data_IF_237231036266
#
_entry.id   IF_237231036266
#
_cell.length_a   1.000
_cell.length_b   1.000
_cell.length_c   1.000
_cell.angle_alpha   90.00
_cell.angle_beta   90.00
_cell.angle_gamma   90.00
#
_symmetry.space_group_name_H-M   'P 1'
#
loop_
_entity.id
_entity.type
_entity.pdbx_description
1 polymer ?
#
# COMPACT_ATOMS: atom_id res chain seq x y z
N UNK A 1 14.49 -14.02 12.00
CA UNK A 1 13.56 -14.69 12.23
C UNK A 1 12.58 -15.65 11.45
N UNK A 2 12.13 -14.54 10.28
CA UNK A 2 11.61 -15.62 9.17
C UNK A 2 11.83 -17.32 8.77
N UNK A 3 12.84 -17.86 8.92
CA UNK A 3 13.35 -19.18 8.72
C UNK A 3 12.81 -19.92 10.10
N UNK A 4 12.60 -19.59 11.04
CA UNK A 4 12.74 -20.30 12.16
C UNK A 4 11.06 -20.45 12.33
N UNK A 5 10.01 -19.88 11.67
CA UNK A 5 9.02 -20.13 11.80
C UNK A 5 7.96 -20.91 11.11
N UNK A 6 7.63 -22.32 11.31
CA UNK A 6 7.43 -23.17 10.30
C UNK A 6 5.75 -22.63 9.52
N UNK A 7 5.83 -23.07 8.76
CA UNK A 7 4.33 -23.05 7.93
C UNK A 7 4.00 -21.14 7.87
N UNK A 8 5.06 -19.97 8.18
CA UNK A 8 4.59 -19.16 8.24
C UNK A 8 4.23 -17.90 6.85
N UNK A 9 3.03 -17.57 7.57
CA UNK A 9 2.00 -16.89 6.38
C UNK A 9 2.49 -15.35 6.42
N UNK A 10 2.80 -14.62 5.26
CA UNK A 10 3.27 -13.38 5.10
C UNK A 10 2.09 -12.48 4.63
N UNK A 11 1.33 -11.60 4.99
CA UNK A 11 1.19 -10.61 3.97
C UNK A 11 1.87 -9.52 3.77
N UNK A 12 1.95 -9.05 1.98
CA UNK A 12 3.43 -8.62 1.98
C UNK A 12 2.47 -7.34 0.74
N UNK A 13 3.54 -5.91 1.27
CA UNK A 13 3.04 -4.91 0.37
C UNK A 13 3.76 -5.44 -1.34
N UNK A 14 2.81 -5.85 -2.38
CA UNK A 14 3.25 -6.23 -3.26
C UNK A 14 3.88 -5.40 -4.71
N UNK A 15 3.77 -3.58 -4.14
CA UNK A 15 4.11 -2.82 -4.28
C UNK A 15 5.30 -2.21 -4.49
N UNK A 16 5.70 -2.69 -3.00
CA UNK A 16 7.13 -2.50 -2.32
C UNK A 16 8.28 -3.50 -2.49
N UNK A 17 9.35 -3.14 -3.42
CA UNK A 17 10.24 -4.10 -3.70
C UNK A 17 11.32 -4.95 -2.10
N UNK A 18 11.16 -3.76 -0.96
CA UNK A 18 11.59 -4.43 0.20
C UNK A 18 11.24 -5.48 0.88
N UNK A 19 9.45 -5.02 0.77
CA UNK A 19 8.66 -6.49 1.09
C UNK A 19 8.73 -7.57 0.28
N UNK A 20 8.67 -7.45 -0.67
CA UNK A 20 8.73 -8.62 -1.94
C UNK A 20 10.06 -9.58 -1.21
N UNK A 21 11.11 -8.94 -1.10
CA UNK A 21 12.51 -10.05 -0.90
C UNK A 21 11.89 -11.10 -0.19
N UNK A 22 10.74 -10.75 0.95
CA UNK A 22 10.55 -11.60 2.09
C UNK A 22 9.76 -12.54 1.40
N UNK A 23 9.00 -12.76 0.57
CA UNK A 23 8.25 -14.08 0.42
C UNK A 23 9.00 -14.86 -0.52
N UNK A 24 10.24 -14.44 -0.91
CA UNK A 24 11.12 -15.57 -1.49
C UNK A 24 11.68 -16.61 -0.66
N UNK A 25 11.80 -16.77 0.24
CA UNK A 25 12.03 -17.21 1.26
C UNK A 25 11.58 -18.36 1.42
N UNK A 26 12.26 -20.17 1.28
CA UNK A 26 12.04 -21.04 1.44
C UNK A 26 10.91 -21.49 2.73
N UNK A 27 10.44 -22.22 2.74
CA UNK A 27 9.11 -22.27 4.22
C UNK A 27 8.28 -20.94 3.98
N UNK A 28 8.46 -20.02 3.55
CA UNK A 28 6.77 -18.96 3.41
C UNK A 28 5.78 -19.42 2.60
N UNK A 29 4.81 -18.84 2.71
CA UNK A 29 3.61 -18.72 2.09
C UNK A 29 3.15 -17.31 1.98
N UNK A 30 3.99 -16.72 0.72
CA UNK A 30 3.35 -14.84 0.65
C UNK A 30 2.18 -14.66 0.03
N UNK A 31 1.42 -13.97 0.79
CA UNK A 31 0.00 -13.43 -0.16
C UNK A 31 0.70 -12.00 -0.37
N UNK A 32 0.08 -11.06 -1.53
CA UNK A 32 0.69 -9.96 -1.65
C UNK A 32 -0.68 -9.03 -1.96
N UNK A 33 -0.73 -7.83 -1.57
CA UNK A 33 -1.72 -6.58 -2.13
C UNK A 33 -0.82 -5.69 -2.48
N UNK A 34 -1.70 -5.07 -3.15
CA UNK A 34 -0.74 -3.81 -4.28
C UNK A 34 -2.02 -3.39 -4.59
N UNK A 35 -1.98 -2.24 -5.63
CA UNK A 35 -2.27 -0.98 -6.37
C UNK A 35 -2.45 -1.37 -8.22
N UNK A 36 -3.37 -2.14 -9.26
CA UNK A 36 -2.53 -2.47 -10.08
C UNK A 36 -2.98 -1.77 -11.02
N UNK A 37 -3.02 0.14 -10.88
CA UNK A 37 -2.77 1.17 -12.32
C UNK A 37 -2.37 2.42 -11.58
N UNK A 38 -2.18 3.41 -12.45
CA UNK A 38 -1.41 4.38 -12.02
C UNK A 38 -2.59 5.33 -11.63
N UNK A 39 -2.00 5.83 -10.70
CA UNK A 39 -3.12 6.47 -9.33
C UNK A 39 -2.77 7.97 -9.77
N UNK A 40 -1.56 8.46 -9.10
CA UNK A 40 -0.48 9.37 -9.27
C UNK A 40 0.09 9.86 -10.21
N UNK A 41 -0.11 11.37 -10.39
CA UNK A 41 1.52 12.07 -11.30
C UNK A 41 2.83 10.91 -11.12
N UNK A 42 3.72 10.96 -12.02
CA UNK A 42 4.92 10.46 -11.87
C UNK A 42 5.63 11.61 -11.75
N UNK A 43 6.60 12.33 -10.26
CA UNK A 43 6.88 12.95 -9.44
C UNK A 43 8.49 12.48 -9.55
N UNK A 44 9.51 12.91 -9.80
CA UNK A 44 10.93 12.60 -9.20
C UNK A 44 11.01 12.86 -8.13
N UNK A 45 10.69 11.90 -6.84
CA UNK A 45 10.63 11.86 -5.78
C UNK A 45 11.80 10.60 -5.39
N UNK A 46 12.42 11.35 -3.95
CA UNK A 46 13.70 9.97 -3.53
C UNK A 46 13.24 8.97 -3.47
N UNK A 47 13.72 7.54 -3.99
CA UNK A 47 13.25 6.33 -3.74
C UNK A 47 14.04 5.61 -2.84
N UNK A 48 13.29 5.10 -1.67
CA UNK A 48 14.18 4.72 -0.22
C UNK A 48 14.44 3.24 -1.16
N UNK A 49 13.89 2.63 -2.01
CA UNK A 49 14.15 1.51 -2.72
C UNK A 49 14.88 1.44 -3.92
N UNK A 50 15.52 2.37 -3.86
CA UNK A 50 16.12 2.42 -5.03
C UNK A 50 16.50 1.61 -5.96
N UNK A 51 17.96 0.18 -5.82
CA UNK A 51 18.33 -0.36 -6.20
C UNK A 51 17.58 -2.04 -5.47
N UNK A 52 17.84 -2.69 -6.20
CA UNK A 52 17.13 -4.27 -6.53
C UNK A 52 18.01 -4.67 -5.14
N UNK A 53 16.93 -5.54 -4.28
CA UNK A 53 17.42 -5.80 -2.79
C UNK A 53 18.19 -7.22 -3.17
N UNK A 54 18.14 -7.81 -4.73
CA UNK A 54 18.60 -9.12 -5.60
C UNK A 54 20.05 -8.90 -5.46
N UNK A 55 20.15 -8.06 -6.63
CA UNK A 55 21.36 -8.18 -7.28
C UNK A 55 22.33 -6.96 -7.24
N UNK A 56 21.21 -5.35 -6.57
CA UNK A 56 22.17 -4.24 -6.37
C UNK A 56 22.06 -3.68 -7.29
N UNK A 57 21.42 -3.58 -8.47
CA UNK A 57 21.10 -2.87 -9.66
C UNK A 57 19.97 -2.09 -9.65
N UNK A 58 19.99 -0.92 -10.27
CA UNK A 58 18.96 0.08 -10.75
C UNK A 58 17.84 -0.58 -10.98
N UNK A 59 16.63 -0.28 -10.05
CA UNK A 59 15.40 -0.98 -10.06
C UNK A 59 14.51 -0.18 -11.13
N UNK A 60 13.78 -0.38 -11.93
CA UNK A 60 12.84 0.09 -13.14
C UNK A 60 11.31 0.17 -12.86
N UNK A 61 10.42 0.83 -13.11
CA UNK A 61 9.07 1.17 -12.78
C UNK A 61 8.12 1.28 -13.98
N UNK A 62 7.59 0.46 -14.66
CA UNK A 62 6.14 1.00 -15.57
C UNK A 62 5.80 2.36 -14.91
N UNK A 63 5.23 2.00 -13.44
CA UNK A 63 4.66 3.64 -12.70
C UNK A 63 5.27 3.62 -11.25
N UNK A 64 4.92 4.50 -10.19
CA UNK A 64 5.08 4.11 -9.00
C UNK A 64 3.92 5.36 -8.32
N UNK A 65 3.87 5.03 -7.23
CA UNK A 65 2.59 6.06 -6.67
C UNK A 65 3.51 6.72 -5.59
N UNK A 66 4.44 6.53 -4.98
CA UNK A 66 5.00 7.45 -3.79
C UNK A 66 6.52 6.69 -3.48
N UNK A 67 7.42 7.08 -3.09
CA UNK A 67 8.97 6.73 -2.52
C UNK A 67 8.72 5.46 -3.98
N UNK A 68 9.27 4.04 -3.05
CA UNK A 68 9.49 2.87 -3.80
C UNK A 68 7.93 2.09 -4.17
N UNK A 69 6.68 2.44 -3.76
CA UNK A 69 5.56 1.69 -3.85
C UNK A 69 5.50 1.76 -5.37
N UNK A 70 5.02 0.54 -6.15
CA UNK A 70 4.30 0.84 -7.46
C UNK A 70 4.66 -0.60 -8.18
N UNK A 71 4.91 -0.73 -9.62
CA UNK A 71 4.95 -1.45 -10.61
C UNK A 71 6.36 -1.50 -11.13
N UNK A 72 7.53 -2.52 -9.91
CA UNK A 72 8.90 -2.33 -10.25
C UNK A 72 9.41 -3.36 -10.91
N UNK A 73 10.59 -3.12 -11.53
CA UNK A 73 11.26 -4.41 -12.30
C UNK A 73 12.80 -4.47 -12.04
N UNK A 74 13.57 -5.20 -12.25
CA UNK A 74 15.50 -5.12 -12.09
C UNK A 74 15.37 -6.04 -13.46
N UNK A 75 16.22 -5.03 -14.42
CA UNK A 75 16.30 -5.31 -15.60
C UNK A 75 17.40 -6.62 -15.94
N UNK A 76 18.20 -6.32 -14.65
CA UNK A 76 19.46 -7.52 -14.33
C UNK A 76 19.12 -8.86 -14.03
N UNK A 77 18.53 -8.85 -12.92
CA UNK A 77 17.62 -10.26 -12.47
C UNK A 77 16.55 -10.74 -12.51
N UNK A 78 15.65 -9.96 -13.07
CA UNK A 78 14.35 -10.38 -13.43
C UNK A 78 13.37 -10.25 -12.14
N UNK A 79 14.09 -9.80 -10.84
CA UNK A 79 13.27 -9.54 -9.53
C UNK A 79 12.30 -8.49 -10.22
N UNK A 80 10.76 -8.54 -9.87
CA UNK A 80 9.57 -7.87 -10.36
C UNK A 80 8.84 -8.16 -9.40
N UNK A 81 7.76 -6.95 -9.10
CA UNK A 81 6.35 -6.90 -8.68
C UNK A 81 5.62 -8.38 -9.19
N UNK A 82 5.55 -8.68 -7.98
CA UNK A 82 4.40 -10.25 -8.02
C UNK A 82 3.06 -10.03 -8.23
N UNK A 83 2.15 -11.44 -8.65
CA UNK A 83 1.27 -11.33 -8.69
C UNK A 83 0.43 -10.90 -7.34
N UNK A 84 -0.59 -10.10 -7.92
CA UNK A 84 -1.21 -9.35 -6.71
C UNK A 84 -2.63 -10.11 -6.23
N UNK A 85 -2.74 -10.87 -4.88
CA UNK A 85 -3.91 -11.55 -4.28
C UNK A 85 -4.87 -10.80 -4.20
N UNK A 86 -4.59 -9.44 -3.65
CA UNK A 86 -5.36 -8.50 -3.16
C UNK A 86 -5.39 -7.54 -3.79
N UNK A 87 -5.99 -6.97 -5.16
CA UNK A 87 -5.90 -6.09 -5.73
C UNK A 87 -6.74 -5.18 -5.75
N UNK A 88 -6.19 -3.38 -5.83
CA UNK A 88 -7.11 -2.73 -5.76
C UNK A 88 -6.70 -1.73 -7.37
N UNK A 89 -8.18 -1.16 -7.60
CA UNK A 89 -8.56 -0.85 -8.44
C UNK A 89 -9.54 0.20 -8.99
N UNK A 90 -9.40 0.92 -10.22
CA UNK A 90 -10.40 1.96 -10.05
C UNK A 90 -10.51 2.99 -8.71
N UNK A 91 -9.19 3.56 -8.83
CA UNK A 91 -9.23 4.20 -7.57
C UNK A 91 -9.90 5.75 -8.07
N UNK A 92 -10.68 6.53 -7.33
CA UNK A 92 -10.70 7.91 -7.29
C UNK A 92 -10.57 8.65 -5.98
N UNK A 93 -9.55 9.49 -6.29
CA UNK A 93 -9.02 10.35 -4.62
C UNK A 93 -9.84 11.24 -4.21
N UNK A 94 -11.12 11.59 -5.16
CA UNK A 94 -11.95 12.75 -4.53
C UNK A 94 -12.72 12.47 -3.57
N UNK A 95 -12.80 13.37 -2.40
CA UNK A 95 -14.11 12.89 -1.21
C UNK A 95 -15.23 12.56 -1.46
N UNK A 96 -15.79 11.55 -1.17
CA UNK A 96 -15.09 10.56 -0.65
C UNK A 96 -14.15 9.64 -1.14
N UNK A 97 -12.87 9.06 -0.86
CA UNK A 97 -12.43 8.32 -1.76
C UNK A 97 -12.96 7.13 -2.30
N UNK A 98 -12.81 6.03 -3.33
CA UNK A 98 -14.00 5.42 -4.01
C UNK A 98 -12.64 4.14 -4.90
N UNK A 99 -12.78 3.29 -4.85
CA UNK A 99 -11.71 2.07 -5.17
C UNK A 99 -12.55 1.25 -4.93
N UNK A 100 -12.12 -0.09 -5.54
CA UNK A 100 -12.58 -1.76 -5.46
C UNK A 100 -11.15 -2.43 -4.92
N UNK A 101 -11.61 -3.30 -4.07
CA UNK A 101 -10.48 -4.55 -3.37
C UNK A 101 -11.10 -5.85 -3.76
N UNK A 102 -10.61 -6.36 -4.87
CA UNK A 102 -11.16 -7.76 -5.75
C UNK A 102 -12.02 -7.69 -5.94
N UNK A 103 -12.53 -6.85 -6.86
CA UNK A 103 -13.75 -5.83 -7.44
C UNK A 103 -14.90 -6.06 -6.60
N UNK A 104 -14.84 -5.73 -5.18
CA UNK A 104 -15.88 -5.15 -4.19
C UNK A 104 -15.13 -3.50 -4.00
N UNK A 105 -16.53 -3.01 -4.12
CA UNK A 105 -16.26 -1.43 -3.84
C UNK A 105 -16.22 -1.08 -2.63
N UNK A 106 -15.86 0.00 -2.17
CA UNK A 106 -14.82 0.44 -1.40
C UNK A 106 -15.48 2.16 -1.09
N UNK A 107 -15.93 2.61 -0.51
CA UNK A 107 -16.17 4.36 -0.49
C UNK A 107 -15.60 4.75 1.23
N UNK A 108 -14.65 5.41 0.94
CA UNK A 108 -14.04 6.17 2.69
C UNK A 108 -14.07 7.35 2.61
N UNK A 109 -14.24 7.91 3.98
CA UNK A 109 -14.49 9.49 3.76
C UNK A 109 -13.41 9.99 4.40
N UNK A 110 -12.10 9.60 4.26
CA UNK A 110 -10.78 10.03 4.84
C UNK A 110 -9.97 10.61 3.82
N UNK A 111 -8.65 11.50 4.19
CA UNK A 111 -7.94 11.45 3.07
C UNK A 111 -6.72 10.98 2.86
N UNK A 112 -5.76 10.78 2.04
CA UNK A 112 -4.61 10.14 2.26
C UNK A 112 -4.56 9.18 1.69
N UNK A 113 -4.00 8.76 0.48
CA UNK A 113 -3.88 7.55 -0.90
C UNK A 113 -3.33 6.49 0.03
N UNK A 114 -2.37 6.87 1.21
CA UNK A 114 -1.48 5.75 1.74
C UNK A 114 -2.21 4.81 2.29
N UNK A 115 -4.03 5.72 3.02
CA UNK A 115 -4.85 4.65 3.32
C UNK A 115 -5.29 3.56 2.87
N UNK A 116 -5.47 3.86 1.60
CA UNK A 116 -5.33 2.34 0.47
C UNK A 116 -4.63 1.41 0.98
N UNK A 117 -3.39 1.51 0.89
CA UNK A 117 -2.75 0.67 1.31
C UNK A 117 -2.86 -0.08 2.90
N UNK A 118 -2.92 0.78 3.60
CA UNK A 118 -3.23 0.42 4.78
C UNK A 118 -4.69 -0.37 5.15
N UNK A 119 -5.72 -0.38 4.27
CA UNK A 119 -6.83 -0.96 4.23
C UNK A 119 -6.50 -2.11 3.59
N UNK A 120 -6.02 -2.67 2.61
CA UNK A 120 -5.75 -3.64 1.65
C UNK A 120 -4.74 -4.32 2.24
N UNK A 121 -3.93 -3.89 3.14
CA UNK A 121 -3.14 -4.65 4.10
C UNK A 121 -3.72 -5.41 5.20
N UNK A 122 -5.17 -4.94 5.87
CA UNK A 122 -5.83 -5.26 6.94
C UNK A 122 -7.17 -6.55 6.19
N UNK A 123 -7.78 -5.58 4.79
CA UNK A 123 -8.18 -6.73 4.28
C UNK A 123 -7.47 -8.56 3.84
N UNK A 124 -5.99 -8.25 3.22
CA UNK A 124 -5.73 -9.45 3.10
C UNK A 124 -5.57 -9.78 4.33
N UNK A 125 -5.00 -9.28 5.64
CA UNK A 125 -4.43 -10.30 6.59
C UNK A 125 -5.86 -10.97 6.99
N UNK A 126 -7.43 -10.04 6.82
CA UNK A 126 -8.66 -11.24 7.44
C UNK A 126 -8.97 -12.39 6.59
N UNK A 127 -8.77 -11.94 5.33
CA UNK A 127 -8.68 -13.22 4.51
C UNK A 127 -7.33 -14.63 4.61
N UNK A 128 -6.24 -13.94 5.21
CA UNK A 128 -5.60 -15.34 5.12
C UNK A 128 -5.77 -15.87 6.26
N UNK A 129 -6.35 -15.37 7.34
CA UNK A 129 -6.84 -15.39 8.55
C UNK A 129 -7.90 -16.22 8.53
N UNK A 130 -8.80 -15.96 6.95
CA UNK A 130 -10.10 -17.08 6.92
C UNK A 130 -11.18 -16.12 7.43
N UNK A 131 -11.52 -15.05 7.95
CA UNK A 131 -12.35 -14.37 8.15
C UNK A 131 -13.42 -13.49 7.23
N UNK A 132 -14.15 -13.39 7.05
CA UNK A 132 -15.44 -13.29 6.13
C UNK A 132 -14.97 -11.35 6.20
N UNK A 133 -14.89 -11.15 4.42
CA UNK A 133 -14.59 -10.18 3.76
C UNK A 133 -15.34 -9.37 3.55
N UNK A 134 -16.72 -9.95 2.98
CA UNK A 134 -17.77 -9.71 1.83
C UNK A 134 -18.41 -8.45 2.49
N UNK A 135 -18.41 -8.07 3.36
CA UNK A 135 -18.99 -7.09 4.17
C UNK A 135 -18.02 -5.90 4.90
N UNK A 136 -16.60 -6.43 4.22
CA UNK A 136 -15.12 -5.20 4.63
C UNK A 136 -15.71 -3.55 4.43
N UNK A 137 -16.38 -2.77 3.38
CA UNK A 137 -16.73 -1.59 3.42
C UNK A 137 -17.57 -1.22 4.53
N UNK A 138 -18.63 -2.24 5.13
CA UNK A 138 -19.65 -1.93 6.30
C UNK A 138 -18.58 -1.45 7.46
N UNK A 139 -17.20 -2.38 7.58
CA UNK A 139 -16.61 -2.20 8.73
C UNK A 139 -16.28 -0.77 9.15
N UNK A 140 -15.75 -0.28 7.83
CA UNK A 140 -15.43 1.18 8.02
C UNK A 140 -15.65 2.02 8.08
N UNK A 141 -17.49 1.85 7.69
CA UNK A 141 -19.27 2.75 7.73
C UNK A 141 -18.50 4.10 9.32
N UNK A 142 -18.09 3.18 10.68
CA UNK A 142 -17.60 4.35 11.81
C UNK A 142 -16.28 4.64 11.77
N UNK A 143 -15.77 4.31 11.48
CA UNK A 143 -13.60 4.36 11.21
C UNK A 143 -13.65 5.84 11.29
N UNK A 144 -13.37 6.21 12.36
CA UNK A 144 -12.59 7.62 12.87
C UNK A 144 -10.93 7.82 12.37
N UNK A 145 -10.39 8.18 11.22
CA UNK A 145 -8.95 8.62 11.51
C UNK A 145 -8.47 8.97 13.18
N UNK A 146 -7.03 8.22 13.45
CA UNK A 146 -6.65 8.44 15.21
C UNK A 146 -6.01 9.96 15.02
N UNK A 147 -6.12 10.81 16.01
CA UNK A 147 -5.44 11.96 16.12
C UNK A 147 -4.09 12.20 15.39
N UNK A 148 -4.06 13.24 14.41
CA UNK A 148 -2.88 13.63 13.64
C UNK A 148 -2.88 12.91 12.56
N UNK A 149 -3.68 12.18 11.97
CA UNK A 149 -4.17 11.83 10.47
C UNK A 149 -4.64 12.62 9.62
N UNK A 150 -4.49 13.75 8.90
CA UNK A 150 -5.52 14.60 7.95
C UNK A 150 -6.20 15.03 9.27
N UNK A 151 -6.31 15.38 10.32
CA UNK A 151 -7.28 16.02 10.89
C UNK A 151 -7.71 17.34 10.74
N UNK A 152 -9.22 17.59 10.43
CA UNK A 152 -9.26 18.92 10.09
C UNK A 152 -10.10 19.40 11.28
N UNK A 153 -9.77 20.65 11.54
CA UNK A 153 -10.38 21.63 12.69
C UNK A 153 -10.42 22.90 11.50
N UNK A 154 -12.10 23.39 12.45
CA UNK A 154 -12.86 24.27 12.02
C UNK A 154 -12.48 25.41 13.26
N UNK A 155 -11.50 26.72 12.34
CA UNK A 155 -11.79 27.62 13.42
C UNK A 155 -11.82 29.20 12.14
N UNK A 156 -11.46 30.14 12.37
CA UNK A 156 -11.64 31.26 11.71
C UNK A 156 -10.96 31.16 10.23
N UNK A 157 -10.33 29.88 9.99
CA UNK A 157 -9.63 29.31 9.08
C UNK A 157 -9.21 28.02 8.94
N UNK A 158 -10.00 27.17 8.16
CA UNK A 158 -9.69 25.45 8.00
C UNK A 158 -8.00 25.24 8.60
N UNK A 159 -8.10 24.53 9.31
CA UNK A 159 -6.46 23.57 9.93
C UNK A 159 -6.85 22.59 9.77
N UNK A 160 -5.43 21.93 9.31
CA UNK A 160 -5.33 20.19 8.94
C UNK A 160 -4.15 19.97 9.98
N UNK A 161 -3.87 18.95 10.72
CA UNK A 161 -3.46 18.38 11.48
C UNK A 161 -2.94 17.53 10.88
N UNK A 162 -1.73 17.15 10.29
CA UNK A 162 -1.36 16.10 9.93
C UNK A 162 0.23 15.58 10.61
N UNK A 163 0.57 14.17 10.96
CA UNK A 163 1.45 13.60 11.84
C UNK A 163 2.75 13.34 10.26
N UNK A 164 3.71 13.76 10.12
CA UNK A 164 4.94 13.81 9.19
C UNK A 164 5.97 13.22 9.99
N UNK A 165 6.47 11.75 9.56
CA UNK A 165 7.68 11.29 9.90
C UNK A 165 8.83 11.42 9.64
N UNK A 166 8.56 11.09 8.20
CA UNK A 166 9.82 10.96 6.90
C UNK A 166 9.89 11.78 6.17
N UNK A 167 10.45 12.22 4.89
CA UNK A 167 10.32 12.95 3.88
C UNK A 167 8.96 12.35 3.15
N UNK A 168 8.66 11.02 2.73
CA UNK A 168 7.97 10.40 2.19
C UNK A 168 6.17 10.83 2.39
N UNK A 169 6.51 10.95 4.12
CA UNK A 169 4.99 11.06 4.77
C UNK A 169 4.56 12.43 4.26
N UNK A 170 5.61 13.23 4.61
CA UNK A 170 5.53 14.65 4.14
C UNK A 170 4.61 15.00 3.51
N UNK A 171 5.72 14.48 1.85
CA UNK A 171 5.07 14.58 0.76
C UNK A 171 3.60 14.15 0.24
N UNK A 172 3.38 13.41 1.35
CA UNK A 172 1.87 13.15 1.17
C UNK A 172 0.78 13.56 1.93
N UNK A 173 1.31 14.99 2.52
CA UNK A 173 0.43 15.64 3.51
C UNK A 173 0.25 16.87 2.68
N UNK A 174 0.90 17.27 2.06
CA UNK A 174 1.16 18.57 1.12
C UNK A 174 0.11 18.21 -0.03
#
# INVERSE_FOLDING_TARGET
AIKKVPNLKLVLNGDDPLCVQFGREENVKAYYYGISEKVLPQLDDTKEGRFCPVCGEEQKYNYYHYSQLGDFYCPSCGFKRPEIDFEVKNVSLDTPMKFTINNQPMVINYKGFYNIYNLIAVYGALNVLGEKTDDFAKLLTGYKPQIGRMQEYKFNKPVILSLSKNPAGFNQAI
#
